data_IF_057125498463
#
_entry.id   IF_057125498463
#
_cell.length_a   1.000
_cell.length_b   1.000
_cell.length_c   1.000
_cell.angle_alpha   90.00
_cell.angle_beta   90.00
_cell.angle_gamma   90.00
#
_symmetry.space_group_name_H-M   'P 1'
#
loop_
_entity.id
_entity.type
_entity.pdbx_description
1 polymer ?
#
# COMPACT_ATOMS: atom_id res chain seq x y z
N UNK A 1 16.95 42.50 -83.44
CA UNK A 1 17.16 42.36 -82.02
C UNK A 1 16.74 41.88 -81.60
N UNK A 2 17.07 40.34 -81.44
CA UNK A 2 16.53 39.33 -80.43
C UNK A 2 17.13 38.75 -79.41
N UNK A 3 15.56 39.47 -78.42
CA UNK A 3 16.04 39.40 -77.35
C UNK A 3 15.59 37.30 -76.34
N UNK A 4 16.88 36.94 -75.97
CA UNK A 4 16.29 35.18 -75.46
C UNK A 4 16.65 35.80 -73.86
N UNK A 5 15.32 34.72 -73.82
CA UNK A 5 15.04 34.60 -71.89
C UNK A 5 15.84 34.11 -71.43
N UNK A 6 16.65 34.11 -70.50
CA UNK A 6 17.94 33.29 -69.61
C UNK A 6 16.70 32.22 -69.01
N UNK A 7 16.70 31.35 -68.93
CA UNK A 7 15.73 29.79 -67.93
C UNK A 7 16.74 29.59 -66.53
N UNK A 8 16.25 30.03 -65.67
CA UNK A 8 16.75 29.65 -64.29
C UNK A 8 16.17 28.29 -63.72
N UNK A 9 16.88 27.71 -63.90
CA UNK A 9 16.43 26.28 -62.99
C UNK A 9 16.36 26.27 -61.59
N UNK A 10 15.74 26.32 -60.90
CA UNK A 10 15.29 25.98 -59.99
C UNK A 10 15.46 24.61 -59.15
N UNK A 11 16.94 24.48 -58.47
CA UNK A 11 16.89 22.76 -57.80
C UNK A 11 16.46 23.12 -56.16
N UNK A 12 15.55 22.28 -56.21
CA UNK A 12 14.55 21.81 -54.82
C UNK A 12 15.39 20.95 -54.38
N UNK A 13 16.36 21.46 -53.23
CA UNK A 13 16.97 20.28 -52.86
C UNK A 13 16.05 20.07 -51.29
N UNK A 14 15.39 18.55 -51.79
CA UNK A 14 14.27 17.94 -50.79
C UNK A 14 15.48 17.23 -49.47
N UNK A 15 15.34 17.81 -49.00
CA UNK A 15 16.25 17.16 -46.97
C UNK A 15 15.07 16.55 -46.54
N UNK A 16 15.70 15.34 -47.10
CA UNK A 16 14.83 14.16 -46.04
C UNK A 16 15.31 14.21 -44.94
N UNK A 17 14.37 14.64 -43.82
CA UNK A 17 14.64 14.73 -42.32
C UNK A 17 14.30 13.28 -41.59
N UNK A 18 15.30 12.13 -42.26
CA UNK A 18 15.19 10.73 -41.04
C UNK A 18 15.36 11.23 -39.50
N UNK A 19 14.06 11.50 -39.45
CA UNK A 19 13.75 11.12 -37.77
C UNK A 19 14.04 9.79 -37.41
N UNK A 20 15.47 9.95 -36.62
CA UNK A 20 15.81 8.85 -35.96
C UNK A 20 15.07 8.40 -34.60
N UNK A 21 14.90 7.31 -34.48
CA UNK A 21 14.14 6.83 -33.32
C UNK A 21 14.62 7.77 -31.90
N UNK A 22 14.42 8.25 -31.30
CA UNK A 22 14.82 8.26 -29.99
C UNK A 22 14.75 7.54 -28.91
N UNK A 23 15.27 6.54 -28.60
CA UNK A 23 15.39 5.65 -27.68
C UNK A 23 15.14 6.45 -26.27
N UNK A 24 13.83 6.61 -25.42
CA UNK A 24 13.47 6.96 -24.43
C UNK A 24 14.76 6.43 -23.67
N UNK A 25 15.91 7.03 -22.60
CA UNK A 25 16.89 6.61 -22.36
C UNK A 25 16.24 5.76 -20.70
N UNK A 26 16.40 4.52 -20.76
CA UNK A 26 16.00 3.53 -19.76
C UNK A 26 15.95 4.18 -18.50
N UNK A 27 14.94 4.53 -17.58
CA UNK A 27 15.10 5.14 -16.18
C UNK A 27 15.73 4.08 -15.27
N UNK A 28 16.69 4.97 -14.66
CA UNK A 28 17.46 4.31 -13.34
C UNK A 28 17.92 4.67 -12.33
N UNK A 29 16.84 6.03 -11.88
CA UNK A 29 16.53 6.37 -10.61
C UNK A 29 15.07 6.29 -10.45
N UNK A 30 14.45 5.90 -8.95
CA UNK A 30 13.43 5.41 -8.63
C UNK A 30 12.98 5.71 -7.43
N UNK A 31 11.46 6.37 -7.16
CA UNK A 31 11.53 6.69 -6.16
C UNK A 31 10.29 6.15 -5.50
N UNK A 32 10.04 5.45 -4.17
CA UNK A 32 8.85 4.61 -3.53
C UNK A 32 8.82 5.34 -2.48
N UNK A 33 7.46 5.49 -1.99
CA UNK A 33 6.97 5.93 -0.53
C UNK A 33 6.88 4.59 0.06
N UNK A 34 6.67 5.09 1.44
CA UNK A 34 6.20 4.26 2.72
C UNK A 34 5.74 5.47 4.00
N UNK A 35 4.92 4.83 4.67
CA UNK A 35 4.80 5.67 5.87
C UNK A 35 4.69 4.96 7.25
N UNK A 36 4.42 5.56 8.55
CA UNK A 36 4.64 4.91 9.95
C UNK A 36 3.35 3.87 9.88
N UNK A 37 3.95 2.41 9.94
CA UNK A 37 2.81 1.52 10.13
C UNK A 37 4.26 0.51 10.95
N UNK A 38 3.74 -0.34 11.44
CA UNK A 38 4.75 -1.62 12.36
C UNK A 38 4.77 -2.33 11.22
N UNK A 39 3.99 -3.38 10.37
CA UNK A 39 4.66 -4.07 8.88
C UNK A 39 5.36 -3.29 8.10
N UNK A 40 5.30 -1.76 8.44
CA UNK A 40 6.04 -1.01 6.93
C UNK A 40 7.80 -0.83 7.65
N UNK A 41 7.98 -0.33 8.66
CA UNK A 41 8.98 0.09 9.38
C UNK A 41 10.23 -0.51 8.95
N UNK A 42 10.21 -1.99 8.39
CA UNK A 42 11.27 -2.73 7.50
C UNK A 42 11.55 -1.54 6.36
N UNK A 43 11.40 -1.05 5.43
CA UNK A 43 11.36 -0.19 4.61
C UNK A 43 12.42 1.11 4.96
N UNK A 44 12.07 1.94 6.34
CA UNK A 44 12.87 2.51 6.93
C UNK A 44 14.70 2.55 6.86
N UNK A 45 14.43 1.02 7.76
CA UNK A 45 15.57 0.22 8.05
C UNK A 45 16.67 -0.20 6.88
N UNK A 46 15.85 -0.58 6.09
CA UNK A 46 16.51 -1.10 4.74
C UNK A 46 17.16 0.13 3.72
N UNK A 47 16.28 1.10 4.07
CA UNK A 47 16.97 2.51 3.33
C UNK A 47 18.38 3.01 4.51
N UNK A 48 18.02 2.94 5.37
CA UNK A 48 19.35 3.67 6.89
C UNK A 48 19.89 2.52 6.63
N UNK A 49 20.26 1.48 6.75
CA UNK A 49 21.19 0.00 6.63
C UNK A 49 21.33 0.15 5.51
N UNK A 50 21.67 0.68 3.98
CA UNK A 50 22.24 0.91 2.56
C UNK A 50 21.77 -0.73 2.22
N UNK A 51 20.75 -1.55 2.62
CA UNK A 51 20.08 -2.45 2.13
C UNK A 51 19.55 -2.45 0.48
N UNK A 52 18.95 -1.01 0.28
CA UNK A 52 18.37 -0.87 -1.05
C UNK A 52 19.47 -0.39 -1.77
N UNK A 53 20.44 -0.12 -1.27
CA UNK A 53 21.32 0.48 -2.24
C UNK A 53 22.53 -0.81 -2.46
N UNK A 54 22.53 -1.52 -2.34
CA UNK A 54 23.38 -3.06 -2.32
C UNK A 54 22.26 -3.54 -3.44
N UNK A 55 20.87 -3.64 -3.29
CA UNK A 55 20.31 -4.69 -4.35
C UNK A 55 20.17 -3.14 -5.18
N UNK A 56 20.24 -2.31 -5.69
CA UNK A 56 19.88 -1.80 -6.43
C UNK A 56 21.07 -1.65 -7.25
N UNK A 57 22.59 -1.45 -6.48
CA UNK A 57 23.77 -1.43 -7.49
C UNK A 57 23.82 -2.96 -8.11
N UNK A 58 22.99 -3.81 -7.45
CA UNK A 58 23.40 -5.32 -8.01
C UNK A 58 22.64 -5.02 -9.91
N UNK A 59 21.72 -4.37 -9.82
CA UNK A 59 21.14 -4.38 -10.99
C UNK A 59 21.25 -3.14 -12.23
N UNK A 60 22.07 -1.58 -11.53
CA UNK A 60 22.68 -0.94 -11.67
C UNK A 60 21.75 0.03 -11.96
N UNK A 61 20.93 0.15 -11.15
CA UNK A 61 19.90 1.55 -10.98
C UNK A 61 20.02 1.97 -9.43
N UNK A 62 19.29 3.24 -8.90
CA UNK A 62 19.18 3.50 -7.86
C UNK A 62 17.60 4.08 -7.28
N UNK A 63 17.42 3.63 -6.02
CA UNK A 63 16.21 3.72 -5.27
C UNK A 63 16.08 4.21 -4.05
N UNK A 64 15.21 5.59 -4.37
CA UNK A 64 15.44 6.37 -3.09
C UNK A 64 13.91 5.84 -2.10
N UNK A 65 14.08 5.30 -1.09
CA UNK A 65 13.16 5.17 0.15
C UNK A 65 12.77 6.45 0.64
N UNK A 66 11.30 6.86 0.66
CA UNK A 66 11.20 8.29 1.11
C UNK A 66 10.10 7.85 2.29
N UNK A 67 9.91 8.06 3.09
CA UNK A 67 9.11 8.54 4.41
C UNK A 67 7.92 9.70 4.07
N UNK A 68 6.70 9.30 4.60
CA UNK A 68 5.75 10.11 4.36
C UNK A 68 5.05 10.49 5.57
N UNK A 69 4.65 11.26 6.26
CA UNK A 69 3.70 11.30 7.84
C UNK A 69 2.49 11.22 7.77
N UNK A 70 1.74 11.00 6.23
CA UNK A 70 0.49 11.30 6.02
C UNK A 70 0.38 9.90 5.30
N UNK A 71 -0.65 8.96 5.56
CA UNK A 71 -1.00 7.86 4.82
C UNK A 71 -1.61 7.79 3.45
N UNK A 72 -2.66 8.44 3.69
CA UNK A 72 -3.67 9.31 2.12
C UNK A 72 -2.86 10.08 1.77
N UNK A 73 -2.11 11.10 1.48
CA UNK A 73 -1.41 12.37 1.30
C UNK A 73 -0.03 11.02 0.49
N UNK A 74 0.51 9.92 1.02
CA UNK A 74 1.39 9.35 0.45
C UNK A 74 0.76 8.50 -0.80
N UNK A 75 -0.94 8.06 -1.01
CA UNK A 75 -1.15 7.50 -1.79
C UNK A 75 -1.46 8.23 -3.00
N UNK A 76 -2.31 9.31 -2.72
CA UNK A 76 -2.35 10.65 -3.55
C UNK A 76 -0.64 10.83 -4.38
N UNK A 77 0.27 11.41 -3.72
CA UNK A 77 1.41 11.15 -4.43
C UNK A 77 1.88 10.37 -5.84
N UNK A 78 1.89 8.97 -5.10
CA UNK A 78 1.87 7.77 -6.02
C UNK A 78 1.08 7.39 -6.80
N UNK A 79 -0.65 8.10 -6.87
CA UNK A 79 -1.51 8.24 -7.68
C UNK A 79 -1.14 8.93 -8.64
N UNK A 80 -0.43 10.51 -8.51
CA UNK A 80 0.05 11.21 -9.16
C UNK A 80 1.18 11.28 -9.69
N UNK A 81 2.09 10.13 -9.76
CA UNK A 81 3.22 9.83 -10.40
C UNK A 81 4.20 10.58 -9.79
N UNK A 82 4.36 10.88 -8.43
CA UNK A 82 5.40 11.25 -8.09
C UNK A 82 6.58 10.24 -7.49
N UNK A 83 5.62 9.19 -7.41
CA UNK A 83 6.57 7.92 -6.93
C UNK A 83 6.21 6.97 -7.78
N UNK A 84 7.29 5.88 -8.29
CA UNK A 84 7.08 4.56 -8.73
C UNK A 84 6.36 3.45 -8.12
N UNK A 85 6.59 3.28 -6.80
CA UNK A 85 5.83 2.67 -5.97
C UNK A 85 5.72 3.42 -4.45
N UNK A 86 4.50 2.67 -3.66
CA UNK A 86 4.35 3.29 -2.55
C UNK A 86 3.95 1.97 -1.71
N UNK A 87 3.96 2.22 -0.15
CA UNK A 87 3.27 1.25 0.34
C UNK A 87 1.94 1.36 1.08
N UNK A 88 0.98 0.58 0.59
CA UNK A 88 -0.46 0.48 0.92
C UNK A 88 -0.96 -0.48 1.19
N UNK A 89 -2.28 -0.23 1.62
CA UNK A 89 -3.16 -1.52 1.67
C UNK A 89 -4.12 -1.92 0.91
N UNK A 90 -4.60 -3.51 0.83
CA UNK A 90 -5.32 -3.66 -0.67
C UNK A 90 -6.32 -2.98 -0.54
N UNK A 91 -7.43 -2.13 -0.13
CA UNK A 91 -8.17 -1.43 -0.13
C UNK A 91 -8.24 -0.48 -0.84
N UNK A 92 -6.94 0.10 -0.26
CA UNK A 92 -6.33 1.91 -0.82
C UNK A 92 -6.04 1.74 -1.89
N UNK A 93 -5.01 0.44 -2.55
CA UNK A 93 -4.64 0.14 -3.47
C UNK A 93 -6.10 -0.05 -4.74
N UNK A 94 -7.03 -0.57 -4.41
CA UNK A 94 -8.04 -0.73 -5.12
C UNK A 94 -8.94 0.78 -5.21
N UNK A 95 -9.47 1.70 -4.40
CA UNK A 95 -10.08 2.97 -4.30
C UNK A 95 -9.10 3.81 -4.73
N UNK A 96 -7.97 3.85 -4.49
CA UNK A 96 -7.60 5.37 -5.10
C UNK A 96 -6.47 5.06 -6.20
N UNK A 97 -5.36 4.61 -6.00
CA UNK A 97 -4.47 4.47 -7.43
C UNK A 97 -5.93 3.76 -8.46
N UNK A 98 -5.64 2.97 -8.16
CA UNK A 98 -7.25 1.40 -9.34
C UNK A 98 -7.99 2.48 -9.65
N UNK A 99 -8.72 3.30 -8.99
CA UNK A 99 -9.99 3.39 -9.44
C UNK A 99 -10.15 5.14 -9.74
N UNK A 100 -8.62 5.24 -9.79
CA UNK A 100 -8.23 7.13 -10.16
C UNK A 100 -7.93 6.59 -11.43
N UNK A 101 -7.46 5.24 -12.07
CA UNK A 101 -7.34 4.51 -13.58
C UNK A 101 -5.79 4.76 -13.42
N UNK A 102 -4.96 4.66 -12.65
CA UNK A 102 -3.24 4.55 -12.80
C UNK A 102 -2.88 2.46 -12.40
N UNK A 103 -2.52 1.88 -13.70
CA UNK A 103 -2.62 0.78 -13.60
C UNK A 103 -1.47 0.51 -11.95
N UNK A 104 -2.01 -0.40 -10.98
CA UNK A 104 -1.29 -1.22 -9.92
C UNK A 104 -0.96 -2.12 -10.12
N UNK A 105 0.84 -2.79 -9.38
CA UNK A 105 0.95 -3.66 -9.43
C UNK A 105 1.36 -4.40 -7.95
N UNK A 106 0.28 -4.81 -6.79
CA UNK A 106 0.91 -5.37 -5.86
C UNK A 106 1.92 -6.40 -5.83
N UNK A 107 3.53 -5.75 -5.58
CA UNK A 107 4.70 -6.64 -6.14
C UNK A 107 5.26 -7.50 -4.65
N UNK A 108 5.13 -6.89 -3.50
CA UNK A 108 5.51 -7.96 -2.40
C UNK A 108 4.51 -7.35 -1.72
N UNK A 109 3.67 -8.66 -1.20
CA UNK A 109 2.40 -8.52 -0.05
C UNK A 109 3.29 -9.10 1.60
N UNK A 110 3.99 -7.80 2.13
CA UNK A 110 4.50 -8.21 3.28
C UNK A 110 3.97 -8.69 4.32
N UNK A 111 2.38 -8.22 4.35
CA UNK A 111 1.99 -8.88 6.01
C UNK A 111 0.56 -8.81 5.76
N UNK A 112 -0.55 -9.41 6.61
CA UNK A 112 -2.04 -8.65 7.18
C UNK A 112 -1.73 -8.68 8.35
N UNK A 113 -2.91 -7.59 8.84
CA UNK A 113 -3.59 -6.98 10.13
C UNK A 113 -4.04 -8.06 10.60
N UNK A 114 -3.35 -8.61 12.14
CA UNK A 114 -4.16 -9.67 12.99
C UNK A 114 -4.16 -9.06 14.51
N UNK A 115 -5.01 -7.77 14.56
CA UNK A 115 -4.50 -7.17 15.74
C UNK A 115 -3.97 -5.83 15.88
N UNK A 116 -3.21 -5.32 14.48
CA UNK A 116 -2.49 -4.26 14.55
C UNK A 116 -3.07 -3.19 14.25
N UNK A 117 -4.30 -3.32 13.96
CA UNK A 117 -5.29 -1.92 13.71
C UNK A 117 -6.96 -2.56 14.26
N UNK A 118 -7.48 -1.71 14.98
CA UNK A 118 -8.33 -1.86 16.31
C UNK A 118 -9.32 -0.38 16.05
N UNK A 119 -10.29 -0.89 16.75
CA UNK A 119 -11.32 0.32 17.43
C UNK A 119 -11.12 0.32 18.49
N UNK A 120 -11.24 1.77 19.45
CA UNK A 120 -10.90 1.62 20.60
C UNK A 120 -11.83 2.65 21.53
N UNK A 121 -12.41 2.27 22.44
CA UNK A 121 -13.16 3.36 22.83
C UNK A 121 -12.62 4.13 24.36
N UNK A 122 -12.99 5.27 24.78
CA UNK A 122 -12.65 5.67 25.96
C UNK A 122 -14.09 4.96 27.05
N UNK A 123 -14.12 4.60 28.32
CA UNK A 123 -14.70 3.59 29.20
C UNK A 123 -14.37 1.83 29.50
N UNK A 124 -14.44 1.74 30.43
CA UNK A 124 -14.10 0.12 30.87
C UNK A 124 -15.36 -0.42 30.25
N UNK A 125 -15.29 -2.20 29.64
CA UNK A 125 -16.29 -2.93 29.37
C UNK A 125 -17.05 -2.29 28.44
N UNK A 126 -16.85 -1.26 27.26
CA UNK A 126 -17.32 -1.16 25.84
C UNK A 126 -17.32 -1.88 25.12
N UNK A 127 -18.32 -2.14 24.40
CA UNK A 127 -18.84 -3.13 23.43
C UNK A 127 -18.91 -2.89 21.78
N UNK A 128 -18.98 -3.51 20.88
CA UNK A 128 -18.76 -2.34 19.97
C UNK A 128 -20.52 -2.33 19.32
N UNK A 129 -21.58 -2.39 20.43
CA UNK A 129 -22.97 -1.39 20.83
C UNK A 129 -23.02 -0.58 21.25
N UNK A 130 -21.69 -0.47 21.87
CA UNK A 130 -21.87 1.49 22.24
C UNK A 130 -21.06 2.23 21.31
N UNK A 131 -20.58 1.45 20.05
CA UNK A 131 -20.74 3.04 19.28
C UNK A 131 -21.80 3.22 18.31
N UNK A 132 -23.00 3.07 19.13
CA UNK A 132 -24.33 3.74 18.11
C UNK A 132 -24.16 4.97 18.81
N UNK A 133 -24.46 6.27 17.95
CA UNK A 133 -25.07 7.02 17.81
C UNK A 133 -23.53 7.89 18.15
N UNK A 134 -21.78 7.50 18.20
CA UNK A 134 -20.62 7.75 18.21
C UNK A 134 -20.77 8.66 17.00
N UNK A 135 -19.67 9.49 17.50
CA UNK A 135 -18.53 10.09 16.41
C UNK A 135 -17.49 9.03 16.79
N UNK A 136 -16.70 9.11 15.79
CA UNK A 136 -16.06 7.86 15.36
C UNK A 136 -14.66 8.69 14.22
N UNK A 137 -13.52 8.64 15.04
CA UNK A 137 -12.14 9.24 14.68
C UNK A 137 -11.02 8.66 13.73
N UNK A 138 -10.86 8.53 12.79
CA UNK A 138 -10.23 8.09 11.69
C UNK A 138 -9.79 8.25 9.97
N UNK A 139 -9.29 8.06 9.88
CA UNK A 139 -8.75 8.00 8.13
C UNK A 139 -9.69 7.72 7.09
N UNK A 140 -11.33 8.59 6.89
CA UNK A 140 -12.00 8.48 6.22
C UNK A 140 -11.43 7.63 5.29
N UNK A 141 -12.58 6.96 4.35
CA UNK A 141 -12.27 6.15 3.36
C UNK A 141 -11.45 5.18 3.23
N UNK A 142 -10.65 4.89 3.80
CA UNK A 142 -9.38 4.15 4.32
C UNK A 142 -9.44 2.72 4.99
N UNK A 143 -8.61 1.94 4.97
CA UNK A 143 -8.68 0.93 5.52
C UNK A 143 -9.07 0.58 7.09
N UNK A 144 -9.21 2.04 8.14
CA UNK A 144 -9.58 1.72 9.28
C UNK A 144 -10.79 2.00 9.33
N UNK A 145 -11.65 3.14 8.16
CA UNK A 145 -13.20 2.99 7.60
C UNK A 145 -13.76 1.26 7.44
N UNK A 146 -12.77 0.50 6.70
CA UNK A 146 -13.33 -0.89 6.41
C UNK A 146 -13.61 -1.81 7.62
N UNK A 147 -12.80 -1.28 8.38
CA UNK A 147 -12.14 -1.92 9.61
C UNK A 147 -14.05 -1.59 10.75
N UNK A 148 -13.76 -0.62 10.59
CA UNK A 148 -14.99 0.41 11.47
C UNK A 148 -16.51 -0.70 10.91
N UNK A 149 -16.83 -0.81 9.35
CA UNK A 149 -17.71 -1.14 9.11
C UNK A 149 -18.08 -2.71 9.41
N UNK A 150 -16.71 -3.73 8.77
CA UNK A 150 -16.58 -4.91 9.54
C UNK A 150 -17.33 -5.29 10.75
N UNK A 151 -16.27 -4.16 11.84
CA UNK A 151 -17.26 -4.33 13.21
C UNK A 151 -18.38 -3.91 13.49
N UNK A 152 -19.29 -2.97 13.06
CA UNK A 152 -20.32 -2.40 13.03
C UNK A 152 -21.20 -3.50 12.60
N UNK A 153 -20.95 -4.14 11.26
CA UNK A 153 -21.59 -5.67 11.13
C UNK A 153 -21.79 -7.06 11.64
N UNK A 154 -20.97 -7.30 12.48
CA UNK A 154 -20.82 -8.15 13.69
C UNK A 154 -21.51 -7.75 14.89
N UNK A 155 -21.44 -6.18 14.89
CA UNK A 155 -22.67 -5.81 16.22
C UNK A 155 -23.95 -5.63 15.65
N UNK A 156 -24.63 -6.06 14.49
CA UNK A 156 -25.77 -5.78 13.62
C UNK A 156 -26.23 -4.32 13.70
N UNK A 157 -25.49 -3.36 13.53
CA UNK A 157 -25.45 -1.92 13.38
C UNK A 157 -24.77 -1.58 11.55
N UNK A 158 -25.28 -0.35 11.32
CA UNK A 158 -25.06 0.18 9.81
C UNK A 158 -23.90 1.33 10.05
N UNK A 159 -23.73 1.88 9.09
CA UNK A 159 -22.60 2.88 9.46
C UNK A 159 -23.65 4.16 9.47
N UNK A 160 -24.53 4.49 9.05
CA UNK A 160 -25.61 5.43 9.43
C UNK A 160 -25.95 5.45 11.06
N UNK A 161 -25.56 4.57 11.60
CA UNK A 161 -25.67 4.43 13.44
C UNK A 161 -24.91 4.80 14.30
N UNK A 162 -23.86 5.49 13.24
CA UNK A 162 -22.29 6.07 13.95
C UNK A 162 -22.38 7.66 12.65
N UNK A 163 -20.93 8.57 13.37
CA UNK A 163 -20.67 9.62 12.35
C UNK A 163 -19.14 9.50 12.41
N UNK A 164 -18.69 9.12 11.28
CA UNK A 164 -17.27 9.28 11.03
C UNK A 164 -16.90 10.59 11.02
N UNK A 165 -15.95 10.85 11.41
CA UNK A 165 -14.76 12.03 11.58
C UNK A 165 -13.49 11.83 11.07
N UNK A 166 -13.35 12.85 9.68
CA UNK A 166 -12.09 12.90 9.10
C UNK A 166 -11.18 13.03 10.15
N UNK A 167 -10.11 11.72 10.38
CA UNK A 167 -8.53 12.29 11.23
C UNK A 167 -7.65 11.46 10.68
N UNK A 168 -6.27 12.49 10.45
CA UNK A 168 -5.19 11.96 9.50
C UNK A 168 -4.97 10.45 10.85
N UNK A 169 -4.14 10.02 10.25
CA UNK A 169 -3.48 8.98 11.05
C UNK A 169 -2.07 9.84 11.77
N UNK A 170 -1.57 11.00 11.36
CA UNK A 170 -0.42 11.69 12.25
C UNK A 170 -1.22 12.35 13.26
N UNK A 171 -2.24 12.46 13.89
CA UNK A 171 -3.41 13.51 14.27
C UNK A 171 -4.11 12.47 15.17
N UNK A 172 -4.36 11.39 15.01
CA UNK A 172 -5.36 10.92 15.57
C UNK A 172 -4.54 10.43 17.39
N UNK A 173 -3.80 10.21 17.76
CA UNK A 173 -3.03 10.08 18.76
C UNK A 173 -3.61 11.20 19.99
N UNK A 174 -3.29 12.64 19.30
CA UNK A 174 -3.19 13.93 19.82
C UNK A 174 -4.93 13.89 19.63
N UNK A 175 -5.40 14.06 18.84
CA UNK A 175 -7.05 13.85 18.64
C UNK A 175 -7.93 12.94 19.65
N UNK A 176 -7.85 11.72 20.08
CA UNK A 176 -7.98 10.88 20.98
C UNK A 176 -7.42 11.73 22.47
N UNK A 177 -6.34 12.17 22.63
CA UNK A 177 -6.57 13.04 23.72
C UNK A 177 -7.57 14.16 24.32
N UNK A 178 -7.65 14.85 23.56
CA UNK A 178 -9.14 15.18 23.82
C UNK A 178 -10.22 14.91 24.53
N UNK A 179 -10.98 15.59 25.54
CA UNK A 179 -12.21 14.99 26.29
C UNK A 179 -13.53 14.49 24.66
N UNK A 180 -12.86 15.91 24.00
CA UNK A 180 -14.38 15.32 22.97
C UNK A 180 -14.09 14.10 22.37
N UNK A 181 -13.08 13.51 22.29
CA UNK A 181 -13.25 12.72 21.57
C UNK A 181 -13.19 11.09 22.16
N UNK A 182 -14.26 10.30 21.95
CA UNK A 182 -14.32 9.32 22.30
C UNK A 182 -14.07 7.73 21.81
N UNK A 183 -13.90 8.16 21.09
CA UNK A 183 -13.67 6.33 19.88
C UNK A 183 -12.76 7.19 18.65
N UNK A 184 -11.85 6.28 18.28
CA UNK A 184 -11.14 6.02 17.54
C UNK A 184 -10.38 4.66 16.57
N UNK A 185 -10.41 4.78 15.54
CA UNK A 185 -9.71 3.39 14.55
C UNK A 185 -8.05 3.90 14.13
N UNK A 186 -7.60 3.05 14.63
CA UNK A 186 -6.08 3.51 14.22
C UNK A 186 -5.01 1.83 13.75
N UNK A 187 -4.38 2.08 14.06
CA UNK A 187 -3.41 1.22 13.34
C UNK A 187 -1.72 1.41 14.70
N UNK A 188 -0.85 0.24 14.27
CA UNK A 188 0.53 0.35 15.17
C UNK A 188 1.71 1.15 14.58
N UNK A 189 1.77 2.01 15.12
CA UNK A 189 2.09 2.31 16.51
C UNK A 189 1.01 3.05 17.58
N UNK A 190 0.35 4.07 16.81
CA UNK A 190 -0.39 4.85 17.24
C UNK A 190 -1.60 4.23 18.14
N UNK A 191 -2.22 3.06 17.51
CA UNK A 191 -2.98 2.25 18.03
C UNK A 191 -2.66 1.83 19.76
N UNK A 192 -1.30 1.41 19.89
CA UNK A 192 -0.58 1.09 21.41
C UNK A 192 -0.69 2.33 21.85
N UNK A 193 0.21 3.37 21.75
CA UNK A 193 -0.41 4.88 22.28
C UNK A 193 -1.72 5.01 22.99
N UNK A 194 -2.80 4.71 22.20
CA UNK A 194 -4.29 4.83 22.47
C UNK A 194 -4.55 3.96 22.93
N UNK A 195 -4.59 2.69 22.88
CA UNK A 195 -4.18 1.64 24.37
C UNK A 195 -3.82 1.97 25.59
N UNK A 196 -2.92 2.69 25.36
CA UNK A 196 -2.35 3.25 26.64
C UNK A 196 -2.92 4.28 27.23
N UNK A 197 -3.96 4.92 26.81
CA UNK A 197 -4.86 5.80 27.68
C UNK A 197 -5.45 4.96 28.95
N UNK A 198 -6.00 5.84 29.73
CA UNK A 198 -6.40 4.95 31.57
C UNK A 198 -7.77 5.06 30.79
N UNK A 199 -8.63 3.64 31.37
CA UNK A 199 -9.72 3.78 31.50
C UNK A 199 -10.09 3.69 29.61
N UNK A 200 -9.73 3.06 28.87
CA UNK A 200 -9.94 2.61 27.29
C UNK A 200 -10.17 1.16 27.64
N UNK A 201 -11.19 1.04 26.06
CA UNK A 201 -11.69 -0.72 25.60
C UNK A 201 -10.93 -0.89 24.48
N UNK A 202 -10.38 -1.56 23.77
CA UNK A 202 -10.33 -2.44 22.39
C UNK A 202 -11.90 -3.06 22.11
N UNK A 203 -12.51 -2.21 21.42
CA UNK A 203 -14.21 -3.05 20.98
C UNK A 203 -14.35 -3.91 19.72
N UNK A 204 -13.04 -3.81 18.63
CA UNK A 204 -12.85 -4.56 17.41
C UNK A 204 -11.63 -4.61 17.26
N UNK A 205 -11.50 -5.44 16.31
CA UNK A 205 -9.30 -5.32 15.78
C UNK A 205 -9.22 -6.43 14.56
N UNK A 206 -8.91 -6.00 13.76
CA UNK A 206 -8.32 -6.85 12.60
C UNK A 206 -7.86 -8.37 12.96
N UNK A 207 -7.38 -8.80 14.32
CA UNK A 207 -7.66 -10.04 14.46
C UNK A 207 -9.08 -10.89 14.87
N UNK A 208 -10.22 -10.37 14.32
CA UNK A 208 -11.75 -10.66 14.30
C UNK A 208 -11.87 -10.75 12.48
N UNK A 209 -10.67 -10.75 11.73
CA UNK A 209 -11.46 -10.33 10.26
C UNK A 209 -9.53 -10.84 9.28
N UNK A 210 -9.21 -12.03 10.04
CA UNK A 210 -7.93 -11.93 9.62
C UNK A 210 -7.65 -12.29 8.00
N UNK A 211 -6.26 -11.68 7.72
CA UNK A 211 -5.82 -11.95 5.98
C UNK A 211 -6.84 -10.88 4.38
N UNK A 212 -7.87 -9.28 5.98
CA UNK A 212 -8.67 -8.81 4.97
C UNK A 212 -7.95 -7.65 5.03
N UNK A 213 -6.96 -7.19 5.82
CA UNK A 213 -6.29 -5.71 5.80
C UNK A 213 -4.99 -6.65 5.77
N UNK A 214 -4.61 -6.04 3.98
CA UNK A 214 -3.28 -6.63 3.54
C UNK A 214 -2.16 -5.70 3.47
N UNK A 215 -0.77 -5.51 3.48
CA UNK A 215 -0.19 -4.56 3.23
C UNK A 215 1.26 -5.23 2.33
N UNK A 216 1.30 -4.15 1.75
CA UNK A 216 2.11 -4.33 0.54
C UNK A 216 2.82 -2.90 -0.32
N UNK A 217 3.90 -3.72 -0.92
CA UNK A 217 4.40 -2.37 -1.60
C UNK A 217 3.85 -3.05 -3.03
N UNK A 218 3.68 -1.70 -3.57
CA UNK A 218 3.20 -1.57 -5.14
C UNK A 218 3.72 -0.95 -5.55
N UNK A 219 3.88 -1.03 -7.26
CA UNK A 219 4.56 -0.30 -8.29
C UNK A 219 3.44 -0.02 -9.84
N UNK A 220 4.27 0.76 -9.76
CA UNK A 220 2.90 1.73 -11.22
C UNK A 220 3.35 0.29 -12.50
N UNK A 221 2.60 -0.69 -12.89
CA UNK A 221 2.61 -1.41 -13.76
C UNK A 221 3.85 -1.44 -15.10
N UNK A 222 3.41 -0.26 -15.57
CA UNK A 222 4.08 0.40 -16.97
C UNK A 222 5.96 0.53 -16.25
N UNK A 223 5.79 1.05 -15.28
CA UNK A 223 7.45 1.56 -15.01
C UNK A 223 8.12 -0.26 -14.19
N UNK A 224 7.22 -1.09 -14.23
CA UNK A 224 7.63 -2.34 -13.75
C UNK A 224 7.88 -2.92 -14.34
N UNK A 225 7.21 -2.43 -15.62
CA UNK A 225 7.20 -3.79 -17.00
C UNK A 225 8.76 -3.14 -17.86
N UNK A 226 8.85 -1.93 -17.94
CA UNK A 226 9.89 -1.45 -18.13
C UNK A 226 11.24 -1.65 -17.61
N UNK A 227 10.93 -1.18 -16.31
CA UNK A 227 12.33 -1.99 -15.68
C UNK A 227 12.14 -2.97 -14.30
N UNK A 228 12.56 -4.22 -14.61
CA UNK A 228 12.10 -5.69 -13.96
C UNK A 228 13.32 -5.32 -13.17
N UNK A 229 14.49 -4.72 -13.25
CA UNK A 229 15.40 -4.52 -12.39
C UNK A 229 15.05 -3.79 -11.25
N UNK A 230 14.12 -2.72 -11.05
CA UNK A 230 13.11 -2.67 -10.31
C UNK A 230 12.67 -3.04 -9.16
N UNK A 231 11.81 -4.19 -9.79
CA UNK A 231 10.96 -5.02 -8.80
C UNK A 231 12.39 -6.07 -8.29
N UNK A 232 13.21 -6.89 -9.09
CA UNK A 232 14.09 -7.23 -8.23
C UNK A 232 14.83 -7.14 -7.40
N UNK A 233 14.96 -5.53 -7.11
CA UNK A 233 15.84 -4.87 -5.99
C UNK A 233 14.85 -4.37 -4.94
N UNK A 234 13.26 -4.26 -5.13
CA UNK A 234 12.81 -4.03 -4.00
C UNK A 234 12.51 -5.14 -3.34
N UNK A 235 12.06 -6.73 -4.53
CA UNK A 235 11.70 -7.66 -3.45
C UNK A 235 13.35 -8.29 -2.51
N UNK A 236 14.47 -8.23 -3.55
CA UNK A 236 15.51 -8.72 -2.89
C UNK A 236 15.74 -8.35 -1.13
N UNK A 237 16.12 -6.90 -1.51
CA UNK A 237 15.71 -5.81 -0.06
C UNK A 237 15.14 -6.15 0.97
N UNK A 238 14.00 -6.39 0.37
CA UNK A 238 12.67 -6.86 1.44
C UNK A 238 12.91 -7.85 2.19
N UNK A 239 13.43 -9.02 1.19
CA UNK A 239 13.16 -10.62 1.66
C UNK A 239 14.65 -10.53 2.50
N UNK A 240 15.70 -10.14 2.36
CA UNK A 240 17.14 -9.89 2.85
C UNK A 240 16.72 -9.43 4.29
N UNK A 241 15.81 -8.25 4.29
CA UNK A 241 15.68 -8.06 5.80
C UNK A 241 14.13 -8.58 6.53
N UNK A 242 13.55 -9.29 5.89
CA UNK A 242 12.66 -10.44 6.58
C UNK A 242 13.74 -11.51 7.27
N UNK A 243 14.71 -11.91 6.64
CA UNK A 243 15.70 -12.76 7.01
C UNK A 243 16.18 -11.89 7.94
N UNK A 244 16.68 -11.37 8.32
CA UNK A 244 17.33 -10.46 9.68
C UNK A 244 16.19 -10.75 10.93
N UNK A 245 14.97 -9.57 10.55
CA UNK A 245 14.08 -9.58 11.46
C UNK A 245 13.53 -11.27 11.79
N UNK A 246 13.88 -12.61 10.89
CA UNK A 246 13.10 -14.06 11.14
C UNK A 246 14.41 -14.43 12.01
N UNK A 247 15.69 -14.11 11.51
CA UNK A 247 16.91 -14.43 12.84
C UNK A 247 17.18 -13.51 14.42
N UNK A 248 15.67 -12.52 14.17
CA UNK A 248 15.97 -11.63 15.54
C UNK A 248 17.04 -10.83 15.33
N UNK A 249 17.44 -10.20 14.54
CA UNK A 249 19.02 -9.39 14.74
C UNK A 249 18.92 -8.01 15.22
N UNK A 250 19.36 -7.75 16.27
CA UNK A 250 18.82 -7.21 17.87
C UNK A 250 19.31 -5.51 16.63
N UNK A 251 20.40 -5.37 15.93
CA UNK A 251 20.41 -4.14 15.47
C UNK A 251 19.21 -3.77 14.21
N UNK A 252 18.58 -4.23 13.92
CA UNK A 252 17.89 -4.20 12.84
C UNK A 252 16.36 -4.05 13.37
N UNK A 253 16.01 -4.59 14.54
CA UNK A 253 14.86 -4.35 15.30
C UNK A 253 15.00 -3.52 16.33
N UNK A 254 16.01 -3.04 16.53
CA UNK A 254 15.81 -1.96 17.20
C UNK A 254 16.04 -0.43 16.93
N UNK A 255 16.43 -0.32 15.44
CA UNK A 255 16.51 0.53 14.77
C UNK A 255 15.25 0.76 14.56
N UNK A 256 14.44 -0.41 13.28
CA UNK A 256 12.89 0.07 13.94
C UNK A 256 11.86 0.40 15.14
N UNK A 257 12.68 -0.34 16.14
CA UNK A 257 11.83 0.31 17.58
C UNK A 257 11.80 1.81 17.91
N UNK A 258 13.11 2.46 17.80
CA UNK A 258 13.47 3.71 17.68
C UNK A 258 12.91 4.30 17.11
N UNK A 259 12.29 3.88 15.50
CA UNK A 259 11.98 4.77 14.34
C UNK A 259 10.51 4.34 14.86
N UNK A 260 9.71 3.57 15.19
CA UNK A 260 8.29 3.45 15.45
C UNK A 260 7.98 4.23 16.97
N UNK A 261 8.90 4.67 18.02
CA UNK A 261 8.95 6.07 19.34
C UNK A 261 8.64 4.84 19.68
N UNK A 262 8.98 3.62 19.74
CA UNK A 262 8.81 2.56 21.44
C UNK A 262 10.06 1.91 21.86
N UNK A 263 10.42 1.18 22.77
CA UNK A 263 11.50 0.02 23.15
C UNK A 263 11.52 -1.12 21.65
N UNK A 264 12.17 -1.94 21.85
CA UNK A 264 12.49 -3.38 21.57
C UNK A 264 11.51 -4.12 22.08
N UNK A 265 10.55 -4.16 23.11
CA UNK A 265 9.66 -4.93 23.78
C UNK A 265 8.39 -4.49 23.13
N UNK A 266 7.66 -3.25 22.74
CA UNK A 266 7.10 -2.43 22.42
C UNK A 266 7.08 -2.61 21.09
N UNK A 267 7.78 -2.51 20.60
CA UNK A 267 7.69 -3.17 18.57
C UNK A 267 7.59 -4.59 18.56
N UNK A 268 8.40 -5.70 19.77
CA UNK A 268 8.00 -6.92 19.22
C UNK A 268 6.33 -7.23 19.67
N UNK A 269 6.01 -6.32 20.77
CA UNK A 269 4.81 -6.66 20.99
C UNK A 269 3.45 -5.98 19.44
N UNK A 270 3.80 -4.88 19.03
CA UNK A 270 2.97 -4.88 17.97
C UNK A 270 3.67 -5.51 16.75
N UNK A 271 4.61 -6.40 16.28
CA UNK A 271 4.50 -7.37 15.38
C UNK A 271 3.42 -8.56 15.74
N UNK A 272 3.34 -9.03 16.81
CA UNK A 272 2.62 -10.23 17.26
C UNK A 272 1.37 -9.88 16.77
N UNK A 273 1.15 -8.58 16.63
CA UNK A 273 -0.47 -8.47 15.91
C UNK A 273 -0.23 -8.44 14.49
N UNK A 274 0.63 -8.97 13.53
CA UNK A 274 0.87 -8.72 12.37
C UNK A 274 1.34 -9.59 11.98
N UNK A 275 1.04 -10.68 10.95
CA UNK A 275 0.95 -11.70 10.53
C UNK A 275 1.93 -11.22 9.66
N UNK A 276 3.62 -11.04 9.43
CA UNK A 276 4.42 -10.94 8.50
C UNK A 276 4.94 -12.22 7.73
N UNK A 277 5.13 -11.88 6.22
CA UNK A 277 5.26 -13.02 5.29
C UNK A 277 6.67 -13.25 5.55
N UNK A 278 7.72 -13.84 6.37
CA UNK A 278 9.35 -14.12 6.66
C UNK A 278 9.26 -14.70 5.37
N UNK A 279 9.17 -15.46 4.65
CA UNK A 279 9.66 -16.04 3.87
C UNK A 279 9.09 -15.80 2.57
N UNK A 280 10.01 -16.15 1.16
CA UNK A 280 9.16 -15.53 -0.21
C UNK A 280 7.99 -16.96 -0.25
N UNK A 281 8.29 -18.03 0.40
CA UNK A 281 7.27 -19.33 0.35
C UNK A 281 6.29 -18.92 1.09
N UNK A 282 6.07 -18.46 2.17
CA UNK A 282 4.97 -18.06 3.03
C UNK A 282 4.13 -16.36 1.87
N UNK A 283 4.79 -16.24 1.56
CA UNK A 283 4.04 -15.06 0.56
C UNK A 283 3.14 -15.60 -0.14
N UNK A 284 4.09 -16.81 -1.37
CA UNK A 284 3.87 -16.85 -2.05
C UNK A 284 2.16 -18.14 -2.18
N UNK A 285 2.23 -18.85 -0.87
CA UNK A 285 1.01 -19.68 -0.06
C UNK A 285 -0.19 -18.62 0.08
N UNK A 286 0.27 -17.50 0.36
CA UNK A 286 -0.92 -16.15 0.73
C UNK A 286 -1.47 -15.65 -0.58
N UNK A 287 -0.21 -15.07 -1.85
CA UNK A 287 -0.95 -14.50 -2.84
C UNK A 287 -1.27 -15.72 -3.77
N UNK A 288 -1.32 -16.89 -4.09
CA UNK A 288 -1.76 -17.97 -4.72
C UNK A 288 -3.27 -18.52 -4.29
N UNK A 289 -3.52 -18.45 -2.87
CA UNK A 289 -4.53 -18.85 -2.33
C UNK A 289 -5.99 -18.02 -2.52
N UNK A 290 -7.24 -19.02 -3.33
CA UNK A 290 -8.41 -18.46 -3.59
C UNK A 290 -9.03 -17.56 -2.65
N UNK A 291 -8.46 -17.57 -1.12
CA UNK A 291 -8.82 -16.72 -0.57
C UNK A 291 -9.02 -15.05 -0.62
N UNK A 292 -7.48 -14.38 -1.29
CA UNK A 292 -7.34 -13.21 -1.55
C UNK A 292 -8.22 -12.98 -2.44
N UNK A 293 -8.72 -12.90 -3.66
CA UNK A 293 -9.52 -13.05 -4.75
C UNK A 293 -10.75 -12.84 -3.62
N UNK A 294 -11.18 -13.72 -3.09
CA UNK A 294 -12.63 -13.28 -2.05
C UNK A 294 -12.48 -12.44 -1.16
N UNK A 295 -11.50 -12.19 -0.72
CA UNK A 295 -11.31 -10.84 -0.04
C UNK A 295 -11.06 -9.74 -0.61
N UNK A 296 -10.52 -9.60 -1.96
CA UNK A 296 -10.76 -8.61 -2.70
C UNK A 296 -12.40 -8.50 -3.34
N UNK A 297 -13.02 -9.26 -3.97
CA UNK A 297 -14.54 -9.12 -3.91
C UNK A 297 -14.67 -8.72 -2.88
N UNK A 298 -15.36 -8.83 -1.76
CA UNK A 298 -15.63 -8.31 -0.32
C UNK A 298 -15.41 -6.88 -0.35
N UNK A 299 -14.09 -6.35 -0.43
CA UNK A 299 -13.48 -5.14 -0.55
C UNK A 299 -14.19 -4.50 -1.63
N UNK A 300 -13.88 -4.81 -2.95
CA UNK A 300 -15.00 -4.29 -4.19
C UNK A 300 -16.16 -4.04 -4.16
N UNK A 301 -16.74 -4.93 -3.35
CA UNK A 301 -18.32 -4.45 -2.91
C UNK A 301 -18.64 -3.43 -2.17
N UNK A 302 -17.86 -3.46 -0.83
CA UNK A 302 -17.61 -2.51 0.12
C UNK A 302 -17.30 -1.09 -0.34
N UNK A 303 -16.47 -1.16 -1.45
CA UNK A 303 -16.06 0.19 -1.82
C UNK A 303 -16.84 0.51 -3.05
N UNK A 304 -17.51 -0.40 -3.48
CA UNK A 304 -18.64 0.19 -4.76
C UNK A 304 -19.93 0.55 -3.81
N UNK A 305 -20.46 0.08 -2.63
CA UNK A 305 -21.29 0.44 -1.73
C UNK A 305 -21.27 1.67 -1.31
N UNK A 306 -20.09 2.06 -0.80
CA UNK A 306 -19.42 3.78 -0.43
C UNK A 306 -19.34 4.20 -1.71
N UNK A 307 -18.84 4.19 -2.65
CA UNK A 307 -18.84 5.08 -3.58
C UNK A 307 -17.40 5.44 -4.43
N UNK A 308 -16.43 5.11 -3.58
CA UNK A 308 -15.21 4.46 -3.95
C UNK A 308 -14.25 4.11 -4.85
N UNK A 309 -15.00 3.53 -5.76
CA UNK A 309 -14.68 3.14 -7.14
C UNK A 309 -14.67 4.42 -8.18
N UNK A 310 -15.63 5.24 -7.93
CA UNK A 310 -15.35 6.73 -8.83
C UNK A 310 -17.19 6.76 -9.35
N UNK A 311 -17.38 7.89 -9.56
CA UNK A 311 -18.78 7.95 -10.44
C UNK A 311 -18.68 6.84 -12.05
N UNK A 312 -18.21 6.74 -12.39
CA UNK A 312 -17.97 5.68 -13.75
C UNK A 312 -18.81 4.20 -13.26
N UNK A 313 -18.44 3.96 -12.20
CA UNK A 313 -18.63 2.31 -11.54
C UNK A 313 -19.89 2.14 -11.40
N UNK A 314 -20.61 1.27 -12.34
CA UNK A 314 -21.71 0.59 -11.98
C UNK A 314 -22.35 -0.56 -11.39
N UNK A 315 -20.96 -1.12 -11.01
CA UNK A 315 -21.15 -2.96 -10.06
C UNK A 315 -19.60 -2.53 -9.38
N UNK A 316 -19.93 -3.35 -8.50
CA UNK A 316 -18.42 -3.62 -7.71
C UNK A 316 -17.69 -4.33 -8.82
N UNK A 317 -17.76 -4.97 -9.89
CA UNK A 317 -17.02 -5.35 -10.37
C UNK A 317 -15.88 -4.31 -11.58
N UNK A 318 -16.40 -3.28 -11.15
CA UNK A 318 -15.84 -2.14 -12.30
C UNK A 318 -14.26 -1.84 -12.43
N UNK A 319 -13.80 -2.41 -11.44
CA UNK A 319 -11.99 -2.83 -11.72
C UNK A 319 -12.01 -3.82 -11.41
N UNK A 320 -11.17 -4.11 -12.94
CA UNK A 320 -10.40 -5.49 -13.24
C UNK A 320 -9.44 -5.58 -12.21
N UNK A 321 -9.23 -6.81 -11.29
CA UNK A 321 -7.92 -7.39 -10.44
C UNK A 321 -7.90 -8.60 -10.91
N UNK A 322 -6.40 -8.76 -11.30
CA UNK A 322 -5.64 -9.98 -11.70
C UNK A 322 -5.02 -10.75 -10.50
N UNK A 323 -4.40 -12.43 -10.56
CA UNK A 323 -4.50 -12.76 -9.61
C UNK A 323 -3.33 -13.82 -9.76
N UNK A 324 -1.90 -14.32 -9.47
CA UNK A 324 -1.37 -15.55 -9.99
C UNK A 324 -2.35 -16.64 -10.54
N UNK A 325 -1.93 -17.08 -11.97
CA UNK A 325 -2.80 -18.31 -12.26
C UNK A 325 -3.87 -17.95 -13.15
N UNK A 326 -3.71 -16.65 -13.68
CA UNK A 326 -4.80 -15.86 -15.07
C UNK A 326 -6.21 -15.79 -13.93
N UNK A 327 -6.05 -15.80 -12.83
CA UNK A 327 -7.58 -15.54 -12.18
C UNK A 327 -7.67 -13.90 -12.26
N UNK A 328 -8.95 -13.60 -12.28
CA UNK A 328 -9.53 -12.10 -12.82
C UNK A 328 -10.79 -11.98 -12.06
N UNK A 329 -10.78 -11.35 -11.33
CA UNK A 329 -11.69 -10.72 -10.72
C UNK A 329 -12.24 -9.01 -11.20
N UNK A 330 -13.58 -8.56 -11.18
CA UNK A 330 -14.11 -8.16 -12.28
C UNK A 330 -13.82 -7.65 -13.41
N UNK A 331 -13.73 -6.12 -13.81
CA UNK A 331 -13.70 -6.29 -15.53
C UNK A 331 -12.78 -6.34 -15.84
N UNK A 332 -12.11 -7.52 -16.84
CA UNK A 332 -10.80 -7.67 -17.63
C UNK A 332 -10.50 -6.49 -18.29
N UNK A 333 -11.32 -5.86 -18.92
CA UNK A 333 -11.58 -4.11 -19.96
C UNK A 333 -10.74 -3.26 -19.53
N UNK A 334 -11.15 -3.05 -18.03
CA UNK A 334 -10.38 -2.16 -16.83
C UNK A 334 -9.78 -2.64 -16.30
N UNK A 335 -8.85 -3.45 -16.42
CA UNK A 335 -7.46 -4.07 -15.46
C UNK A 335 -6.83 -2.95 -14.76
N UNK A 336 -6.79 -3.16 -13.54
CA UNK A 336 -5.95 -1.70 -12.82
C UNK A 336 -5.27 -2.04 -11.71
N UNK A 337 -5.80 -3.33 -10.97
CA UNK A 337 -4.78 -4.19 -9.89
C UNK A 337 -4.68 -5.12 -10.41
N UNK A 338 -3.49 -5.90 -9.92
CA UNK A 338 -2.72 -6.75 -10.08
C UNK A 338 -1.40 -7.61 -9.11
N UNK A 339 -2.45 -8.62 -8.63
CA UNK A 339 -1.12 -9.37 -7.62
C UNK A 339 -0.33 -10.35 -8.44
N UNK A 340 1.11 -10.00 -8.63
CA UNK A 340 2.63 -10.35 -9.13
C UNK A 340 2.96 -11.33 -8.09
N UNK A 341 2.92 -12.61 -8.29
CA UNK A 341 3.93 -13.42 -7.99
C UNK A 341 4.85 -13.83 -8.23
N UNK A 342 5.65 -13.43 -9.41
CA UNK A 342 6.96 -13.36 -9.90
C UNK A 342 8.21 -13.03 -10.01
N UNK A 343 8.31 -12.09 -9.28
CA UNK A 343 9.59 -11.37 -8.33
C UNK A 343 9.60 -12.42 -7.25
N UNK A 344 8.63 -12.74 -6.69
CA UNK A 344 8.65 -13.77 -4.92
C UNK A 344 9.06 -15.01 -5.42
N UNK A 345 8.75 -15.25 -6.52
CA UNK A 345 9.47 -16.53 -7.19
C UNK A 345 10.36 -16.91 -7.34
N UNK A 346 10.86 -15.31 -7.90
CA UNK A 346 12.35 -15.46 -8.06
C UNK A 346 13.36 -15.88 -6.68
N UNK A 347 12.78 -14.41 -5.82
CA UNK A 347 13.53 -14.78 -4.19
C UNK A 347 13.29 -16.54 -3.60
N UNK A 348 12.33 -17.20 -4.15
CA UNK A 348 12.02 -18.60 -3.70
C UNK A 348 13.28 -19.23 -3.96
N UNK A 349 13.25 -19.09 -5.49
CA UNK A 349 14.05 -19.79 -6.13
C UNK A 349 15.90 -19.24 -5.61
N UNK A 350 16.18 -18.34 -5.18
CA UNK A 350 17.39 -17.67 -4.85
C UNK A 350 18.22 -16.85 -6.40
N UNK A 351 17.17 -16.86 -7.42
CA UNK A 351 17.65 -16.05 -8.46
C UNK A 351 17.29 -14.49 -8.72
N UNK A 352 16.91 -13.61 -7.76
CA UNK A 352 17.12 -12.35 -7.94
C UNK A 352 18.62 -12.06 -7.92
#
# INVERSE_FOLDING_TARGET
>A
MKKTPLLRSLVLSLAMLVSLPTFAAVKKEFNVCWTIYAGWMPWGTISSSKIIDKWASKYGIKINVVQLNDYIESINQYTAGQFDGCTMTNMDALTIPAAGGVDTTALILGSYSEGNDGVVMKGKGKTLKDLKGMKVYLPELSVSHYLLVRGLEKAGLAEKDVTVVNTSDADIVSAFGTASVQVAVAWNPQLSVIKGTPNTTEVFSSSQVPGELIDMMVVNTETLKDNPALGKALTGAWYEMMGLMKAQDASALNAMAAASGTDLAGYQAQLKTTHLFYTPHDNMAFVTSPDLAKTMQRVASFSFDKGLLGEGAQSADFIGMRFPGNVTVGDASNMKLRFDDSFVKMAAAGTL
#
